data_IF_287243204773
#
_entry.id   IF_287243204773
#
_cell.length_a   1.000
_cell.length_b   1.000
_cell.length_c   1.000
_cell.angle_alpha   90.00
_cell.angle_beta   90.00
_cell.angle_gamma   90.00
#
_symmetry.space_group_name_H-M   'P 1'
#
loop_
_entity.id
_entity.type
_entity.pdbx_description
1 polymer ?
#
# COMPACT_ATOMS: atom_id res chain seq x y z
N UNK A 1 9.99 -27.07 24.60
CA UNK A 1 10.51 -26.18 25.80
C UNK A 1 10.09 -24.70 24.91
N UNK A 2 8.95 -23.94 25.37
CA UNK A 2 8.75 -22.73 25.01
C UNK A 2 9.53 -21.57 25.59
N UNK A 3 10.03 -20.58 24.77
CA UNK A 3 10.76 -19.61 25.21
C UNK A 3 9.82 -18.19 24.39
N UNK A 4 9.38 -17.78 25.70
CA UNK A 4 8.62 -16.90 25.51
C UNK A 4 9.43 -16.02 26.05
N UNK A 5 9.97 -14.73 24.93
CA UNK A 5 10.29 -13.48 25.19
C UNK A 5 9.28 -12.16 25.10
N UNK A 6 9.21 -11.59 26.00
CA UNK A 6 8.65 -10.80 26.60
C UNK A 6 9.71 -9.57 25.96
N UNK A 7 9.56 -8.87 24.50
CA UNK A 7 10.58 -7.54 24.27
C UNK A 7 9.61 -6.28 24.57
N UNK A 8 9.96 -5.42 25.55
CA UNK A 8 9.48 -4.03 25.85
C UNK A 8 9.01 -2.89 25.29
N UNK A 9 7.88 -2.92 24.82
CA UNK A 9 7.41 -1.70 24.79
C UNK A 9 8.20 -0.16 23.50
N UNK A 10 8.13 -0.85 22.18
CA UNK A 10 8.30 0.07 21.25
C UNK A 10 7.82 -1.00 19.86
N UNK A 11 7.48 -2.34 19.69
CA UNK A 11 6.88 -3.22 19.36
C UNK A 11 5.45 -3.58 18.91
N UNK A 12 4.40 -3.75 17.32
CA UNK A 12 3.40 -3.97 17.16
C UNK A 12 3.50 -5.57 17.02
N UNK A 13 3.82 -6.50 17.75
CA UNK A 13 4.26 -7.73 17.38
C UNK A 13 3.62 -8.35 18.41
N UNK A 14 2.32 -8.67 18.10
CA UNK A 14 1.16 -9.36 19.17
C UNK A 14 1.68 -10.90 19.47
N UNK A 15 2.23 -11.74 18.58
CA UNK A 15 2.86 -12.70 18.79
C UNK A 15 4.08 -12.79 18.34
N UNK A 16 4.74 -13.90 18.58
CA UNK A 16 6.57 -14.96 17.95
C UNK A 16 5.97 -16.09 18.70
N UNK A 17 5.82 -17.06 17.45
CA UNK A 17 6.20 -18.73 18.00
C UNK A 17 7.41 -19.54 17.00
N UNK A 18 8.31 -19.98 17.72
CA UNK A 18 9.19 -20.86 16.90
C UNK A 18 8.56 -22.67 16.93
N UNK A 19 9.01 -23.15 15.82
CA UNK A 19 8.68 -24.74 16.35
C UNK A 19 9.85 -25.26 15.33
N UNK A 20 10.49 -26.02 15.95
CA UNK A 20 11.95 -26.56 15.33
C UNK A 20 11.20 -28.06 14.63
N UNK A 21 11.62 -28.58 14.04
CA UNK A 21 11.25 -29.54 13.36
C UNK A 21 13.14 -30.56 12.68
N UNK A 22 12.70 -31.40 13.55
CA UNK A 22 14.24 -31.91 13.98
C UNK A 22 14.47 -32.93 12.98
N UNK A 23 13.17 -33.74 11.92
CA UNK A 23 13.02 -34.28 10.90
C UNK A 23 13.89 -33.61 9.67
N UNK A 24 13.52 -32.21 9.40
CA UNK A 24 14.24 -31.54 8.16
C UNK A 24 15.23 -30.75 8.39
N UNK A 25 15.38 -30.50 10.15
CA UNK A 25 16.72 -29.39 10.23
C UNK A 25 16.29 -28.06 10.45
N UNK A 26 14.88 -28.50 10.10
CA UNK A 26 13.95 -26.50 9.83
C UNK A 26 13.39 -26.12 11.22
N UNK A 27 13.78 -24.82 11.20
CA UNK A 27 13.33 -23.60 11.97
C UNK A 27 11.96 -23.05 11.55
N UNK A 28 10.96 -23.12 12.10
CA UNK A 28 9.62 -22.47 11.70
C UNK A 28 9.61 -21.12 12.74
N UNK A 29 9.48 -19.53 11.73
CA UNK A 29 9.50 -18.49 12.70
C UNK A 29 8.05 -18.01 12.47
N UNK A 30 6.63 -17.81 13.04
CA UNK A 30 5.36 -17.08 12.82
C UNK A 30 5.32 -16.54 14.08
N UNK A 31 4.86 -14.82 12.90
CA UNK A 31 4.59 -13.48 13.41
C UNK A 31 3.07 -12.85 13.44
N UNK A 32 2.59 -12.58 14.73
CA UNK A 32 1.47 -12.12 14.21
C UNK A 32 1.56 -10.46 14.91
N UNK A 33 1.36 -9.52 14.02
CA UNK A 33 1.12 -8.01 14.05
C UNK A 33 0.07 -7.60 13.92
N UNK A 34 -0.52 -6.44 14.02
CA UNK A 34 -1.55 -5.40 14.07
C UNK A 34 -1.10 -4.24 13.17
N UNK A 35 0.19 -3.69 12.80
CA UNK A 35 0.61 -2.89 11.67
C UNK A 35 1.80 -3.85 11.19
N UNK A 36 1.75 -3.93 9.17
CA UNK A 36 2.29 -4.07 8.33
C UNK A 36 3.51 -4.32 8.11
N UNK A 37 4.30 -3.72 9.22
CA UNK A 37 5.89 -3.46 8.61
C UNK A 37 6.19 -4.72 9.47
N UNK A 38 6.74 -5.89 8.55
CA UNK A 38 7.92 -6.90 8.94
C UNK A 38 8.94 -6.96 8.10
N UNK A 39 10.35 -6.51 8.66
CA UNK A 39 11.58 -6.09 7.86
C UNK A 39 11.91 -7.45 8.24
N UNK A 40 11.78 -8.78 7.37
CA UNK A 40 12.71 -10.28 7.21
C UNK A 40 13.98 -10.02 6.52
N UNK A 41 15.07 -10.58 7.79
CA UNK A 41 16.76 -10.72 6.79
C UNK A 41 16.10 -12.04 6.06
N UNK A 42 16.62 -11.92 4.76
CA UNK A 42 16.51 -13.00 3.51
C UNK A 42 17.67 -13.91 4.12
N UNK A 43 18.72 -13.73 4.40
CA UNK A 43 19.96 -14.67 4.48
C UNK A 43 20.77 -13.81 5.80
N UNK A 44 21.62 -15.19 6.82
CA UNK A 44 22.41 -14.38 7.57
C UNK A 44 23.93 -15.95 7.81
N UNK A 45 24.79 -15.23 8.26
CA UNK A 45 25.25 -16.31 8.04
C UNK A 45 26.15 -16.71 9.70
N UNK A 46 26.48 -17.67 9.98
CA UNK A 46 26.60 -18.18 11.06
C UNK A 46 27.94 -18.84 10.92
N UNK A 47 29.19 -19.21 11.17
CA UNK A 47 30.16 -20.10 11.74
C UNK A 47 30.23 -20.80 10.51
N UNK A 48 30.65 -19.76 8.99
CA UNK A 48 30.31 -20.44 7.85
C UNK A 48 29.00 -21.74 6.92
N UNK A 49 27.66 -21.28 7.64
CA UNK A 49 26.64 -21.52 7.36
C UNK A 49 25.35 -20.60 7.01
N UNK A 50 25.47 -20.42 5.52
CA UNK A 50 24.76 -19.74 5.28
C UNK A 50 22.96 -19.98 5.91
N UNK A 51 22.12 -19.66 6.39
CA UNK A 51 20.78 -20.15 6.87
C UNK A 51 20.33 -18.62 5.79
N UNK A 52 19.36 -19.63 4.91
CA UNK A 52 18.73 -18.95 3.91
C UNK A 52 16.98 -19.15 3.94
N UNK A 53 16.31 -18.22 4.35
CA UNK A 53 14.48 -18.18 4.51
C UNK A 53 13.64 -18.33 3.36
N UNK A 54 13.10 -19.50 3.25
CA UNK A 54 12.80 -20.07 2.14
C UNK A 54 11.12 -19.28 2.41
N UNK A 55 10.30 -18.19 1.68
CA UNK A 55 8.99 -18.24 2.15
C UNK A 55 8.28 -19.18 1.56
N UNK A 56 7.40 -19.80 2.20
CA UNK A 56 6.14 -20.76 2.34
C UNK A 56 5.40 -20.47 2.48
N UNK A 57 4.89 -18.79 2.10
CA UNK A 57 3.27 -18.00 2.26
C UNK A 57 2.12 -18.96 1.78
N UNK A 58 1.84 -19.65 2.90
CA UNK A 58 0.65 -20.32 2.62
C UNK A 58 -0.92 -19.81 3.40
N UNK A 59 -0.62 -18.07 3.95
CA UNK A 59 -1.47 -17.91 4.23
C UNK A 59 -1.71 -16.25 3.74
N UNK A 60 -1.28 -15.91 2.36
CA UNK A 60 -1.95 -14.94 2.05
C UNK A 60 -2.94 -15.01 1.39
N UNK A 61 -4.60 -14.53 2.00
CA UNK A 61 -5.71 -14.46 1.94
C UNK A 61 -5.20 -13.04 1.09
N UNK A 62 -5.04 -12.69 -0.24
CA UNK A 62 -5.54 -12.62 -1.36
C UNK A 62 -5.82 -13.29 -2.17
N UNK A 63 -6.33 -14.37 -2.24
CA UNK A 63 -6.28 -15.54 -3.50
C UNK A 63 -7.99 -15.72 -3.73
N UNK A 64 -8.87 -15.03 -3.31
CA UNK A 64 -10.08 -14.89 -3.55
C UNK A 64 -10.73 -13.69 -4.32
N UNK A 65 -9.26 -12.94 -4.95
CA UNK A 65 -9.59 -11.95 -5.81
C UNK A 65 -9.37 -12.25 -7.09
N UNK A 66 -8.90 -13.40 -7.50
CA UNK A 66 -8.60 -13.75 -9.00
C UNK A 66 -10.19 -14.33 -9.81
N UNK A 67 -11.21 -13.43 -9.55
CA UNK A 67 -12.05 -13.89 -10.27
C UNK A 67 -12.56 -12.45 -11.31
N UNK A 68 -11.79 -11.48 -11.34
CA UNK A 68 -12.46 -10.18 -11.66
C UNK A 68 -11.05 -9.11 -11.90
N UNK A 69 -10.12 -9.32 -12.37
CA UNK A 69 -8.79 -9.02 -13.13
C UNK A 69 -8.31 -7.58 -12.46
N UNK A 70 -7.95 -7.68 -10.87
CA UNK A 70 -8.17 -6.58 -9.69
C UNK A 70 -6.92 -7.18 -9.21
N UNK A 71 -5.78 -6.35 -9.00
CA UNK A 71 -4.80 -6.89 -8.10
C UNK A 71 -4.90 -5.98 -7.05
N UNK A 72 -4.92 -6.42 -5.70
CA UNK A 72 -5.10 -5.93 -4.48
C UNK A 72 -3.70 -6.78 -3.58
N UNK A 73 -2.96 -5.16 -2.62
CA UNK A 73 -2.17 -5.93 -1.94
C UNK A 73 -2.46 -4.83 -0.44
N UNK A 74 -2.63 -5.60 0.70
CA UNK A 74 -3.03 -4.84 1.58
C UNK A 74 -5.02 -4.04 1.39
N UNK A 75 -4.94 -2.92 2.04
CA UNK A 75 -6.17 -2.58 1.58
C UNK A 75 -6.43 -1.90 0.27
N UNK A 76 -5.53 -1.76 -0.37
CA UNK A 76 -5.31 -1.27 -1.82
C UNK A 76 -6.05 -2.14 -2.98
N UNK A 77 -6.80 -1.55 -3.69
CA UNK A 77 -7.16 -1.96 -5.06
C UNK A 77 -7.30 -1.08 -6.21
N UNK A 78 -6.51 -1.61 -7.38
CA UNK A 78 -6.05 -0.41 -8.30
C UNK A 78 -7.99 -1.15 -9.72
N UNK A 79 -8.19 0.33 -9.66
CA UNK A 79 -9.16 -0.31 -11.36
C UNK A 79 -8.80 0.62 -12.32
N UNK A 80 -8.64 -0.53 -13.39
CA UNK A 80 -8.54 -0.22 -14.48
C UNK A 80 -9.15 0.76 -15.25
N UNK A 81 -10.50 0.67 -15.10
CA UNK A 81 -11.47 1.00 -15.89
C UNK A 81 -11.69 3.07 -15.23
N UNK A 82 -11.26 3.51 -16.64
CA UNK A 82 -10.90 4.97 -16.30
C UNK A 82 -11.89 5.19 -15.46
N UNK A 83 -12.01 6.73 -14.66
CA UNK A 83 -13.15 7.61 -14.43
C UNK A 83 -12.85 8.77 -13.87
N UNK A 84 -13.48 10.07 -14.17
CA UNK A 84 -13.18 10.78 -13.46
C UNK A 84 -13.12 11.03 -11.85
N UNK A 85 -11.86 12.44 -11.87
CA UNK A 85 -11.82 11.89 -10.11
C UNK A 85 -13.11 11.89 -9.01
N UNK A 86 -14.08 12.47 -9.15
CA UNK A 86 -14.98 12.33 -8.52
C UNK A 86 -16.27 11.11 -8.83
N UNK A 87 -15.88 10.40 -10.12
CA UNK A 87 -16.72 9.38 -10.39
C UNK A 87 -15.73 8.12 -9.16
N UNK A 88 -14.29 8.22 -9.37
CA UNK A 88 -13.66 7.01 -9.33
C UNK A 88 -13.71 7.62 -7.49
N UNK A 89 -13.54 8.68 -6.73
CA UNK A 89 -14.12 8.90 -5.66
C UNK A 89 -15.62 7.60 -5.14
N UNK A 90 -16.54 7.96 -6.20
CA UNK A 90 -17.74 7.52 -5.53
C UNK A 90 -17.85 6.37 -5.66
N UNK A 91 -16.64 5.56 -6.86
CA UNK A 91 -16.84 4.21 -6.75
C UNK A 91 -15.87 3.49 -5.71
N UNK A 92 -14.85 4.17 -4.76
CA UNK A 92 -14.20 3.86 -3.89
C UNK A 92 -15.44 3.50 -2.64
N UNK A 93 -16.03 4.61 -2.19
CA UNK A 93 -16.68 5.31 -1.46
C UNK A 93 -17.79 3.89 -1.40
N UNK A 94 -18.40 3.39 -2.76
CA UNK A 94 -19.49 2.30 -2.78
C UNK A 94 -19.02 0.88 -2.71
N UNK A 95 -17.62 1.27 -2.50
CA UNK A 95 -16.66 -0.20 -2.25
C UNK A 95 -16.56 -0.72 -0.54
N UNK A 96 -17.00 0.63 -0.06
CA UNK A 96 -16.32 0.73 1.42
C UNK A 96 -15.11 1.06 1.46
N UNK A 97 -14.77 2.42 1.08
CA UNK A 97 -13.28 2.61 1.32
C UNK A 97 -13.87 3.99 0.44
N UNK A 98 -12.16 4.69 0.14
CA UNK A 98 -12.09 5.97 -0.22
C UNK A 98 -10.85 5.80 -1.17
N UNK A 99 -10.78 6.88 -1.72
CA UNK A 99 -9.64 7.22 -3.04
C UNK A 99 -8.54 6.69 -2.06
N UNK A 100 -7.28 5.88 -2.65
CA UNK A 100 -6.45 5.67 -1.27
C UNK A 100 -5.22 6.82 -0.89
N UNK A 101 -4.58 6.83 0.14
CA UNK A 101 -4.53 7.89 0.59
C UNK A 101 -3.03 7.26 0.92
N UNK A 102 -1.73 7.99 0.03
CA UNK A 102 -0.69 7.49 0.31
C UNK A 102 0.21 8.70 1.54
N UNK A 103 0.16 7.68 2.80
CA UNK A 103 0.93 8.76 3.91
C UNK A 103 2.13 8.02 4.51
N UNK A 104 3.02 7.09 3.48
CA UNK A 104 4.43 6.48 3.26
C UNK A 104 5.05 6.55 2.51
N UNK A 105 5.75 6.00 2.35
CA UNK A 105 6.78 5.81 1.64
C UNK A 105 6.73 4.34 0.74
N UNK A 106 6.46 3.69 2.17
CA UNK A 106 6.22 2.38 1.59
C UNK A 106 4.65 1.76 0.82
N UNK A 107 3.56 2.42 1.34
CA UNK A 107 2.30 2.13 0.85
C UNK A 107 2.52 2.89 -0.37
N UNK A 108 2.95 4.09 -0.79
CA UNK A 108 3.64 4.22 -2.06
C UNK A 108 4.32 3.04 -3.18
N UNK A 109 5.19 2.67 -2.45
CA UNK A 109 6.07 1.61 -3.08
C UNK A 109 5.08 0.18 -3.66
N UNK A 110 3.96 0.19 -2.69
CA UNK A 110 3.13 -1.14 -2.82
C UNK A 110 1.86 -0.96 -3.63
N UNK A 111 1.83 0.60 -4.19
CA UNK A 111 0.93 1.28 -5.23
C UNK A 111 1.38 1.10 -6.72
N UNK A 112 2.89 1.18 -6.09
CA UNK A 112 3.72 0.97 -7.23
C UNK A 112 3.68 -0.61 -7.98
N UNK A 113 3.72 -1.39 -7.08
CA UNK A 113 3.94 -2.78 -7.34
C UNK A 113 2.95 -3.51 -7.91
N UNK A 114 1.79 -2.79 -7.42
CA UNK A 114 0.59 -2.85 -7.79
C UNK A 114 0.38 -2.67 -9.12
N UNK A 115 0.83 -1.59 -9.56
CA UNK A 115 0.27 -0.69 -10.62
C UNK A 115 1.89 -1.19 -12.11
N UNK A 116 2.81 -1.45 -11.64
CA UNK A 116 3.24 -2.73 -12.17
C UNK A 116 2.98 -3.90 -12.81
N UNK A 117 2.46 -4.41 -11.63
CA UNK A 117 1.25 -5.86 -11.78
C UNK A 117 0.41 -5.68 -12.98
N UNK A 118 -0.54 -4.58 -13.38
CA UNK A 118 -1.51 -4.19 -13.95
C UNK A 118 -1.72 -4.72 -15.48
N UNK A 119 0.10 -4.65 -15.79
CA UNK A 119 -0.22 -4.18 -17.60
C UNK A 119 -0.44 -2.78 -17.91
N UNK A 120 -1.37 -2.45 -17.06
CA UNK A 120 -2.01 -0.96 -17.80
C UNK A 120 -0.92 0.43 -18.66
N UNK A 121 -1.91 0.36 -19.74
CA UNK A 121 -1.03 1.50 -20.34
C UNK A 121 -0.98 3.17 -20.39
N UNK A 122 -1.55 3.73 -18.94
CA UNK A 122 -1.18 4.46 -18.10
C UNK A 122 -0.57 4.87 -17.69
N UNK A 123 -0.26 6.04 -17.42
CA UNK A 123 1.18 6.40 -16.53
C UNK A 123 0.84 7.00 -15.21
N UNK A 124 -0.17 7.09 -14.85
CA UNK A 124 -0.56 7.44 -13.81
C UNK A 124 -1.96 7.39 -13.31
N UNK A 125 -2.34 7.16 -11.99
CA UNK A 125 -4.09 6.96 -11.75
C UNK A 125 -4.08 7.70 -10.50
N UNK A 126 -5.42 7.99 -10.61
CA UNK A 126 -6.11 9.04 -9.12
C UNK A 126 -5.47 8.43 -7.55
N UNK A 127 -5.52 8.95 -6.91
CA UNK A 127 -5.29 8.63 -5.60
C UNK A 127 -6.40 10.08 -4.84
N UNK A 128 -6.34 9.37 -3.39
CA UNK A 128 -7.52 10.38 -2.73
C UNK A 128 -6.65 11.77 -1.99
N UNK A 129 -6.29 12.28 -2.88
CA UNK A 129 -5.58 13.74 -2.74
C UNK A 129 -6.02 14.85 -3.75
N UNK A 130 -6.63 16.24 -3.01
CA UNK A 130 -7.15 17.14 -3.87
C UNK A 130 -7.37 18.65 -3.84
N UNK A 131 -7.13 19.47 -4.40
CA UNK A 131 -7.16 20.77 -4.08
C UNK A 131 -8.49 22.01 -4.14
N UNK A 132 -9.42 20.97 -4.30
CA UNK A 132 -10.69 21.47 -4.54
C UNK A 132 -11.13 22.73 -2.93
N UNK A 133 -10.98 22.43 -2.12
CA UNK A 133 -11.27 24.50 -1.41
C UNK A 133 -10.57 25.11 -1.33
N UNK A 134 -9.46 25.12 -1.83
CA UNK A 134 -8.80 26.40 -2.24
C UNK A 134 -7.44 25.80 -2.94
N UNK A 135 -7.28 26.78 -4.37
CA UNK A 135 -5.79 26.49 -4.77
C UNK A 135 -4.53 26.73 -3.89
N UNK A 136 -3.48 25.45 -4.25
CA UNK A 136 -2.49 25.14 -3.40
C UNK A 136 -3.05 24.75 -1.73
N UNK A 137 -4.12 24.35 -1.87
CA UNK A 137 -4.26 23.84 -0.49
C UNK A 137 -4.79 22.54 -0.90
N UNK A 138 -4.18 21.39 -1.04
CA UNK A 138 -3.92 19.83 -1.03
C UNK A 138 -3.99 19.52 0.28
N UNK A 139 -5.57 18.90 0.08
CA UNK A 139 -6.00 18.12 1.11
C UNK A 139 -5.94 16.18 0.58
N UNK A 140 -6.15 15.60 1.56
CA UNK A 140 -7.30 14.13 1.61
C UNK A 140 -8.12 14.17 0.80
N UNK A 141 -9.30 12.98 0.88
CA UNK A 141 -10.36 12.89 1.03
C UNK A 141 -10.80 12.80 1.87
N UNK A 142 -10.55 12.44 3.04
CA UNK A 142 -10.61 12.53 4.62
C UNK A 142 -10.34 13.97 4.87
N UNK A 143 -10.13 14.87 4.04
CA UNK A 143 -9.39 16.48 4.89
C UNK A 143 -8.56 16.63 5.65
N UNK A 144 -7.18 15.61 5.91
CA UNK A 144 -6.05 15.49 6.05
C UNK A 144 -5.25 16.43 5.20
N UNK A 145 -4.81 17.31 5.83
CA UNK A 145 -3.47 18.48 4.79
C UNK A 145 -2.53 17.56 4.54
N UNK A 146 -1.84 17.49 3.41
CA UNK A 146 -0.59 17.11 2.72
C UNK A 146 0.55 17.26 3.31
N UNK A 147 0.73 18.13 4.11
CA UNK A 147 2.02 18.42 4.72
C UNK A 147 1.82 17.85 6.57
N UNK A 148 0.51 17.16 6.91
CA UNK A 148 0.68 15.80 7.92
C UNK A 148 0.88 14.31 7.50
N UNK A 149 0.12 14.57 6.50
CA UNK A 149 0.54 13.04 5.75
C UNK A 149 1.65 12.06 5.10
N UNK A 150 2.70 12.70 5.75
CA UNK A 150 3.94 12.21 5.34
C UNK A 150 4.56 11.28 4.30
N UNK A 151 4.19 11.95 2.54
CA UNK A 151 3.92 12.08 1.68
C UNK A 151 3.62 12.85 0.81
N UNK A 152 4.80 13.65 0.24
CA UNK A 152 4.52 14.92 -0.71
C UNK A 152 5.48 15.00 -2.02
N UNK A 153 6.20 13.82 -2.41
CA UNK A 153 7.28 14.07 -3.58
C UNK A 153 6.65 14.21 -5.05
N UNK A 154 6.23 15.53 -5.08
CA UNK A 154 5.82 15.57 -6.31
C UNK A 154 6.34 15.59 -7.69
N UNK A 155 6.22 15.31 -8.67
CA UNK A 155 6.78 15.58 -10.27
C UNK A 155 7.56 17.01 -10.36
N UNK A 156 8.61 17.40 -11.19
CA UNK A 156 8.80 19.01 -10.93
C UNK A 156 7.67 19.73 -12.03
N UNK A 157 8.03 20.77 -11.06
CA UNK A 157 6.64 21.98 -11.35
C UNK A 157 5.44 21.67 -11.21
N UNK A 158 5.14 20.84 -10.05
CA UNK A 158 3.70 20.52 -9.42
C UNK A 158 4.08 20.54 -7.51
N UNK A 159 2.76 20.61 -7.20
CA UNK A 159 1.67 21.41 -7.82
C UNK A 159 1.58 22.46 -8.60
N UNK A 160 0.31 22.61 -9.38
CA UNK A 160 0.48 23.93 -10.05
C UNK A 160 -0.94 24.33 -10.20
N UNK A 161 -1.54 25.81 -10.59
CA UNK A 161 -3.03 26.38 -10.82
C UNK A 161 -4.11 25.47 -11.38
N UNK A 162 -2.94 24.05 -12.22
CA UNK A 162 -4.26 23.52 -13.67
C UNK A 162 -4.72 22.64 -13.59
N UNK A 163 -3.99 21.80 -11.99
CA UNK A 163 -4.94 20.79 -11.76
C UNK A 163 -5.16 20.70 -10.03
N UNK A 164 -6.42 20.05 -10.02
CA UNK A 164 -7.19 19.99 -8.49
C UNK A 164 -7.43 18.74 -7.82
N UNK A 165 -6.64 17.51 -8.61
CA UNK A 165 -6.75 16.18 -8.46
C UNK A 165 -5.60 15.67 -8.35
N UNK A 166 -5.53 14.84 -7.44
CA UNK A 166 -4.10 14.35 -7.32
C UNK A 166 -3.86 12.89 -8.30
N UNK A 167 -2.66 12.36 -8.88
CA UNK A 167 -2.66 11.25 -8.74
C UNK A 167 -1.40 10.99 -8.68
N UNK A 168 -0.89 9.33 -8.56
CA UNK A 168 0.22 8.81 -8.43
C UNK A 168 0.83 8.62 -9.86
N UNK A 169 2.09 9.18 -10.47
CA UNK A 169 2.67 8.64 -11.75
C UNK A 169 3.58 6.97 -11.15
N UNK A 170 3.36 6.25 -12.44
CA UNK A 170 4.96 5.53 -12.50
C UNK A 170 5.80 5.18 -12.09
N UNK A 171 6.38 6.60 -11.76
CA UNK A 171 7.63 7.33 -11.22
C UNK A 171 7.54 7.50 -9.72
N UNK A 172 6.64 6.85 -9.11
CA UNK A 172 6.57 6.88 -7.78
C UNK A 172 6.42 8.75 -7.22
N UNK A 173 5.96 9.14 -7.79
CA UNK A 173 5.80 10.85 -7.73
C UNK A 173 4.63 11.47 -7.91
N UNK A 174 4.41 12.32 -6.79
CA UNK A 174 2.81 12.76 -6.97
C UNK A 174 2.73 13.95 -8.35
N UNK A 175 1.55 13.75 -8.98
CA UNK A 175 0.84 14.82 -9.75
C UNK A 175 -0.29 15.43 -9.80
N UNK A 176 -0.63 16.49 -10.30
CA UNK A 176 -1.69 17.27 -10.34
C UNK A 176 -2.43 17.55 -11.88
N UNK A 177 -3.53 17.11 -11.97
CA UNK A 177 -4.55 17.40 -12.83
C UNK A 177 -5.60 17.21 -12.92
N UNK A 178 -6.86 18.30 -13.83
CA UNK A 178 -7.74 18.62 -13.97
C UNK A 178 -8.37 16.87 -13.79
N UNK A 179 -9.62 17.47 -12.57
CA UNK A 179 -10.60 15.84 -12.32
C UNK A 179 -11.78 15.71 -13.17
N UNK A 180 -11.87 16.41 -14.24
CA UNK A 180 -12.14 16.00 -15.46
C UNK A 180 -11.52 14.88 -16.38
N UNK A 181 -10.19 14.86 -16.46
CA UNK A 181 -9.28 13.79 -16.66
C UNK A 181 -10.34 12.60 -16.92
N UNK A 182 -10.25 11.48 -17.40
CA UNK A 182 -10.72 9.93 -17.57
C UNK A 182 -9.02 9.36 -16.99
N UNK A 183 -9.11 8.57 -15.85
CA UNK A 183 -7.72 7.88 -15.45
C UNK A 183 -8.20 6.86 -14.78
N UNK A 184 -7.17 5.81 -14.16
CA UNK A 184 -6.98 4.59 -13.21
C UNK A 184 -7.59 5.26 -11.91
N UNK A 185 -7.75 4.13 -11.38
CA UNK A 185 -7.53 4.80 -9.79
C UNK A 185 -7.13 3.53 -8.71
N UNK A 186 -6.65 4.26 -7.69
CA UNK A 186 -6.99 3.21 -6.92
C UNK A 186 -7.98 3.49 -5.50
N UNK A 187 -8.43 2.26 -5.38
CA UNK A 187 -9.34 2.41 -3.86
C UNK A 187 -8.17 2.14 -2.62
N UNK A 188 -8.53 2.45 -1.42
CA UNK A 188 -8.43 1.72 -0.20
C UNK A 188 -9.54 1.81 0.80
N UNK A 189 -9.44 0.31 1.04
CA UNK A 189 -10.78 -0.34 1.70
C UNK A 189 -10.70 -0.23 2.99
N UNK A 190 -11.93 0.14 3.69
CA UNK A 190 -12.08 -0.06 5.12
C UNK A 190 -11.49 -1.16 5.65
N UNK A 191 -10.77 -1.95 6.60
CA UNK A 191 -10.89 -2.86 7.34
C UNK A 191 -12.16 -3.27 8.15
N UNK A 192 -12.96 -3.97 8.09
CA UNK A 192 -14.17 -3.97 8.73
C UNK A 192 -13.42 -4.34 10.64
N UNK A 193 -13.41 -3.79 11.17
CA UNK A 193 -13.29 -3.81 12.67
C UNK A 193 -14.17 -5.11 13.46
#
# INVERSE_FOLDING_TARGET
>A
MFVLFFLSSLTMVTAVSIMNNDSDNSTTFTLSTEEFDIEIIRSFEIQNLTCTCDFLSNDVSSKDSMKSGIIAYGNHKFHETPNTFNNARKICIEEGGHLSIIDSELEEKWLLNIFAGTGSTYNQAYIGLHSYFSPYDWVTVLGDSIYKIGFNQWVNGRPNLYGNSGTLCKSGKLNAVPGHYVLPFFCELETKS
#
